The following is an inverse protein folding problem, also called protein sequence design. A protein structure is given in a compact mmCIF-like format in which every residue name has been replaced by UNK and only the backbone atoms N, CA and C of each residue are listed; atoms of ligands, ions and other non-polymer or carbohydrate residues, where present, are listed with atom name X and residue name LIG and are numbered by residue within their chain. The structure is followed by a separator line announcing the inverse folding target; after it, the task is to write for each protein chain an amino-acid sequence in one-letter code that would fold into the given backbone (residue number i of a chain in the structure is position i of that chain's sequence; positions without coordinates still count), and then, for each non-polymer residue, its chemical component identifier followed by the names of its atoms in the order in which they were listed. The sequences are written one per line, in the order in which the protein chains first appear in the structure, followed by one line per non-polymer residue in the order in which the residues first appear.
data_IF_958529347615
#
_entry.id   IF_958529347615
#
_cell.length_a   1.000
_cell.length_b   1.000
_cell.length_c   1.000
_cell.angle_alpha   90.00
_cell.angle_beta   90.00
_cell.angle_gamma   90.00
#
_symmetry.space_group_name_H-M   'P 1'
#
loop_
_entity.id
_entity.type
_entity.pdbx_description
1 polymer ?
#
# COMPACT_ATOMS: atom_id res chain seq x y z
N UNK A 1 -20.73 4.95 4.10
CA UNK A 1 -19.18 5.89 4.70
C UNK A 1 -19.84 6.69 5.88
N UNK A 2 -19.42 6.28 7.39
CA UNK A 2 -19.96 7.09 8.32
C UNK A 2 -19.16 8.81 8.46
N UNK A 3 -19.60 8.79 9.85
CA UNK A 3 -18.64 10.10 9.65
C UNK A 3 -17.23 10.22 10.24
N UNK A 4 -16.62 9.30 11.02
CA UNK A 4 -15.72 9.19 10.81
C UNK A 4 -14.90 8.66 9.82
N UNK A 5 -15.62 7.75 8.69
CA UNK A 5 -14.83 7.60 7.55
C UNK A 5 -14.77 8.96 7.40
N UNK A 6 -15.27 9.60 7.14
CA UNK A 6 -15.41 10.49 5.88
C UNK A 6 -14.44 11.87 6.40
N UNK A 7 -14.11 11.92 8.13
CA UNK A 7 -13.05 12.86 8.70
C UNK A 7 -11.69 12.10 8.60
N UNK A 8 -11.48 10.49 8.36
CA UNK A 8 -10.10 10.35 7.99
C UNK A 8 -9.58 10.75 6.69
N UNK A 9 -10.83 10.53 5.83
CA UNK A 9 -10.76 10.46 4.44
C UNK A 9 -10.08 11.80 3.97
N UNK A 10 -10.65 12.85 4.88
CA UNK A 10 -10.52 14.30 4.66
C UNK A 10 -8.99 14.31 5.40
N UNK A 11 -8.36 14.12 6.55
CA UNK A 11 -7.31 13.76 6.63
C UNK A 11 -6.39 13.51 5.91
N UNK A 12 -6.73 12.48 5.18
CA UNK A 12 -5.83 11.91 4.72
C UNK A 12 -5.64 12.52 3.04
N UNK A 13 -6.55 12.77 2.66
CA UNK A 13 -6.73 14.09 1.35
C UNK A 13 -6.10 15.56 1.71
N UNK A 14 -5.82 16.23 2.92
CA UNK A 14 -5.18 17.45 3.36
C UNK A 14 -3.78 17.15 3.54
N UNK A 15 -3.42 16.25 4.10
CA UNK A 15 -2.29 15.84 4.51
C UNK A 15 -1.24 15.41 3.62
N UNK A 16 -1.92 14.73 2.22
CA UNK A 16 -1.24 14.38 1.43
C UNK A 16 -0.18 15.21 0.22
N UNK A 17 -0.17 16.34 0.58
CA UNK A 17 0.40 17.77 -0.01
C UNK A 17 1.29 18.47 1.14
N UNK A 18 1.37 17.67 2.39
CA UNK A 18 2.25 18.66 3.48
C UNK A 18 3.98 18.14 3.13
N UNK A 19 4.53 19.02 3.44
CA UNK A 19 6.01 19.11 3.24
C UNK A 19 6.71 17.44 3.53
N UNK A 20 5.99 16.65 4.65
CA UNK A 20 6.40 15.35 4.90
C UNK A 20 6.34 14.72 3.78
N UNK A 21 4.82 14.61 3.14
CA UNK A 21 4.51 13.73 1.89
C UNK A 21 5.23 14.17 0.46
N UNK A 22 5.56 15.32 0.17
CA UNK A 22 6.30 16.12 -0.44
C UNK A 22 7.80 15.42 -0.69
N UNK A 23 8.15 15.23 1.12
CA UNK A 23 9.88 15.04 0.90
C UNK A 23 9.48 13.67 0.54
N UNK A 24 8.72 13.08 0.51
CA UNK A 24 8.90 11.21 0.29
C UNK A 24 8.33 10.99 -1.51
N UNK A 25 8.27 12.17 -2.08
CA UNK A 25 8.07 12.10 -3.29
C UNK A 25 9.31 13.51 -4.71
N UNK A 26 10.86 13.25 -3.85
CA UNK A 26 11.67 13.76 -4.23
C UNK A 26 11.87 12.53 -5.40
N UNK A 27 12.87 13.53 -6.16
CA UNK A 27 13.55 13.04 -7.48
C UNK A 27 14.49 11.71 -7.11
N UNK A 28 15.40 12.38 -6.20
CA UNK A 28 16.28 11.60 -5.53
C UNK A 28 15.91 10.14 -4.80
N UNK A 29 14.35 10.38 -3.95
CA UNK A 29 14.05 8.98 -3.48
C UNK A 29 13.35 7.98 -4.33
N UNK A 30 12.58 8.78 -5.01
CA UNK A 30 12.11 7.64 -6.16
C UNK A 30 13.22 7.55 -7.35
N UNK A 31 14.19 8.63 -7.39
CA UNK A 31 15.05 7.59 -8.61
C UNK A 31 16.03 6.36 -8.00
N UNK A 32 16.55 6.54 -6.01
CA UNK A 32 17.07 5.02 -5.65
C UNK A 32 15.64 4.16 -6.04
N UNK A 33 14.43 4.17 -5.58
CA UNK A 33 13.52 3.15 -5.78
C UNK A 33 13.66 2.70 -7.52
N UNK A 34 13.72 3.64 -8.43
CA UNK A 34 13.41 3.24 -9.80
C UNK A 34 14.94 2.60 -10.17
N UNK A 35 16.18 2.59 -9.61
CA UNK A 35 17.58 1.98 -9.39
C UNK A 35 17.72 0.98 -8.79
N UNK A 36 16.73 0.20 -7.65
CA UNK A 36 16.83 -0.69 -7.26
C UNK A 36 15.63 -0.43 -6.46
N UNK A 37 14.29 -1.49 -6.92
CA UNK A 37 13.63 -1.16 -5.69
C UNK A 37 13.18 -2.54 -4.46
N UNK A 38 14.37 -3.14 -4.07
CA UNK A 38 14.31 -3.59 -3.36
C UNK A 38 14.59 -2.85 -2.23
N UNK A 39 15.10 -1.75 -2.30
CA UNK A 39 15.27 -0.39 -1.14
C UNK A 39 14.01 0.10 -0.54
N UNK A 40 12.98 -0.13 -1.57
CA UNK A 40 11.79 0.39 -0.84
C UNK A 40 10.87 -0.44 0.49
N UNK A 41 11.47 -1.55 1.02
CA UNK A 41 11.18 -2.42 1.63
C UNK A 41 12.30 -2.55 2.72
N UNK A 42 11.49 -2.50 4.01
CA UNK A 42 12.45 -3.00 5.22
C UNK A 42 13.23 -4.01 5.51
N UNK A 43 14.30 -3.75 5.87
CA UNK A 43 15.60 -4.91 5.84
C UNK A 43 14.43 -6.41 5.92
N UNK A 44 15.02 -7.19 5.24
CA UNK A 44 14.30 -9.02 5.80
C UNK A 44 12.96 -9.24 4.68
N UNK A 45 11.97 -8.03 4.73
CA UNK A 45 10.44 -8.27 4.30
C UNK A 45 10.28 -8.46 3.09
N UNK A 46 11.24 -8.19 2.32
CA UNK A 46 11.13 -8.62 1.02
C UNK A 46 11.72 -10.32 0.64
N UNK A 47 12.61 -10.66 1.35
CA UNK A 47 13.61 -11.80 1.61
C UNK A 47 11.86 -12.95 2.24
N UNK A 48 11.26 -12.25 3.31
CA UNK A 48 10.33 -13.14 4.13
C UNK A 48 9.18 -13.31 2.89
N UNK A 49 9.11 -12.17 2.10
CA UNK A 49 7.80 -12.38 1.01
C UNK A 49 8.34 -13.70 -0.05
N UNK A 50 9.28 -13.00 -0.70
CA UNK A 50 9.77 -14.06 -1.57
C UNK A 50 10.10 -15.75 -1.43
N UNK A 51 10.39 -15.81 -0.09
CA UNK A 51 10.22 -17.06 0.67
C UNK A 51 8.72 -18.11 0.22
N UNK A 52 7.84 -17.39 0.76
CA UNK A 52 6.68 -17.47 0.45
C UNK A 52 5.93 -17.49 -0.68
N UNK A 53 6.03 -16.59 -1.31
CA UNK A 53 5.53 -16.79 -2.84
C UNK A 53 6.67 -16.68 -4.00
N UNK A 54 7.90 -17.21 -3.83
CA UNK A 54 8.70 -17.14 -5.10
C UNK A 54 9.04 -15.65 -5.39
N UNK A 55 9.22 -15.38 -6.97
CA UNK A 55 9.13 -14.16 -7.60
C UNK A 55 8.15 -13.04 -7.76
N UNK A 56 8.14 -12.17 -7.85
CA UNK A 56 6.68 -11.21 -7.85
C UNK A 56 6.29 -10.83 -9.82
N UNK A 57 7.30 -11.20 -10.28
CA UNK A 57 6.81 -11.64 -11.92
C UNK A 57 5.30 -12.18 -12.17
N UNK A 58 4.25 -11.20 -12.90
CA UNK A 58 2.79 -12.11 -12.71
C UNK A 58 2.19 -12.26 -11.53
N UNK A 59 3.13 -12.40 -10.71
CA UNK A 59 2.01 -11.88 -9.46
C UNK A 59 0.81 -10.73 -9.23
N UNK A 60 -0.17 -10.94 -8.78
CA UNK A 60 -1.40 -10.08 -8.26
C UNK A 60 -1.18 -9.63 -6.71
N UNK A 61 -0.77 -8.62 -6.85
CA UNK A 61 -0.45 -7.61 -5.59
C UNK A 61 -1.56 -6.59 -5.36
N UNK A 62 -2.08 -7.01 -3.68
CA UNK A 62 -3.09 -5.73 -3.39
C UNK A 62 -2.31 -5.00 -2.35
N UNK A 63 -2.14 -3.92 -2.48
CA UNK A 63 -1.66 -2.98 -1.69
C UNK A 63 -3.06 -1.90 -0.80
N UNK A 64 -3.75 -2.43 -0.14
CA UNK A 64 -4.52 -1.50 0.59
C UNK A 64 -4.22 -0.32 2.08
N UNK A 65 -4.49 0.67 1.72
CA UNK A 65 -4.16 1.70 2.47
C UNK A 65 -2.77 2.51 2.20
N UNK A 66 -2.63 2.35 0.90
CA UNK A 66 -1.18 2.25 -0.11
C UNK A 66 -0.65 3.96 -0.02
N UNK A 67 -1.69 4.15 -0.44
CA UNK A 67 -1.80 6.16 -0.56
C UNK A 67 -0.48 6.46 -1.73
N UNK A 68 0.53 6.76 -1.50
CA UNK A 68 2.02 7.15 -2.64
C UNK A 68 2.84 5.79 -1.99
N UNK A 69 2.70 4.89 -1.57
CA UNK A 69 3.69 4.09 -1.31
C UNK A 69 4.61 3.40 -2.20
N UNK A 70 6.16 3.77 -1.90
CA UNK A 70 6.84 3.60 -2.70
C UNK A 70 7.04 1.85 -2.89
N UNK A 71 6.50 0.56 -2.06
CA UNK A 71 6.44 -0.37 -2.60
C UNK A 71 5.60 -0.69 -3.81
N UNK A 72 4.36 -0.31 -3.77
CA UNK A 72 3.43 -0.25 -5.05
C UNK A 72 4.54 -0.30 -6.37
N UNK A 73 4.99 1.09 -6.35
CA UNK A 73 5.94 0.97 -7.59
C UNK A 73 6.91 0.27 -7.53
N UNK A 74 7.36 -0.38 -6.22
CA UNK A 74 8.64 -1.31 -6.61
C UNK A 74 8.19 -2.71 -7.26
N UNK A 75 7.54 -3.21 -6.20
CA UNK A 75 6.19 -4.57 -7.03
C UNK A 75 5.67 -4.07 -8.50
N UNK A 76 5.56 -3.19 -8.97
CA UNK A 76 5.63 -3.08 -10.75
C UNK A 76 6.85 -3.19 -11.29
N UNK A 77 7.79 -2.62 -10.91
CA UNK A 77 8.95 -2.58 -11.28
C UNK A 77 9.79 -4.22 -10.86
N UNK A 78 9.36 -4.77 -10.67
CA UNK A 78 9.69 -6.01 -10.33
C UNK A 78 8.77 -6.97 -11.23
N UNK A 79 8.06 -6.49 -11.90
CA UNK A 79 6.68 -7.34 -12.70
C UNK A 79 5.59 -7.75 -12.36
N UNK A 80 4.78 -7.34 -11.37
CA UNK A 80 3.78 -7.84 -10.46
C UNK A 80 2.99 -6.70 -11.29
N UNK A 81 1.52 -7.93 -11.26
CA UNK A 81 0.53 -6.74 -11.55
C UNK A 81 -0.50 -5.75 -10.22
N UNK A 82 -0.25 -4.69 -9.87
CA UNK A 82 -0.40 -4.51 -8.82
C UNK A 82 -1.59 -3.40 -8.95
N UNK A 83 -2.28 -3.57 -7.84
CA UNK A 83 -3.59 -2.58 -7.17
C UNK A 83 -3.46 -2.04 -6.06
N UNK A 84 -3.70 -0.97 -6.08
CA UNK A 84 -3.32 -0.22 -4.31
C UNK A 84 -4.51 0.43 -4.84
N UNK A 85 -4.82 0.58 -3.22
CA UNK A 85 -6.28 1.05 -2.95
C UNK A 85 -6.20 1.60 -1.73
N UNK A 86 -6.54 3.07 -1.73
CA UNK A 86 -6.61 3.49 -0.58
C UNK A 86 -7.80 4.59 -0.52
N UNK A 87 -8.49 5.08 0.73
CA UNK A 87 -9.53 5.71 1.48
C UNK A 87 -9.42 7.23 0.38
N UNK A 88 -8.21 7.77 0.34
CA UNK A 88 -7.60 9.16 -0.16
C UNK A 88 -7.53 9.02 -1.52
N UNK A 89 -8.10 9.61 -2.40
CA UNK A 89 -8.01 10.18 -3.62
C UNK A 89 -7.02 10.79 -3.96
N UNK A 90 -6.70 11.50 -2.94
CA UNK A 90 -5.60 12.66 -3.36
C UNK A 90 -4.25 11.88 -3.27
N UNK A 91 -4.13 10.89 -2.30
CA UNK A 91 -2.77 9.91 -2.27
C UNK A 91 -2.80 9.66 -3.89
N UNK A 92 -3.50 8.44 -3.95
CA UNK A 92 -3.69 8.20 -5.17
C UNK A 92 -3.66 8.57 -6.76
N UNK A 93 -3.99 9.78 -6.77
CA UNK A 93 -3.80 10.81 -7.91
C UNK A 93 -1.88 10.96 -7.80
N UNK A 94 -1.63 11.31 -6.53
CA UNK A 94 -0.33 11.43 -6.15
C UNK A 94 0.28 10.16 -7.26
N UNK A 95 0.35 9.64 -6.53
CA UNK A 95 0.93 8.08 -6.93
C UNK A 95 0.57 7.59 -8.19
N UNK A 96 -0.50 7.86 -8.78
CA UNK A 96 -1.09 7.79 -10.62
C UNK A 96 0.28 8.84 -11.25
N UNK A 97 0.53 9.52 -11.06
CA UNK A 97 0.94 10.77 -11.42
C UNK A 97 2.65 10.19 -12.22
N UNK A 98 3.41 9.35 -10.57
CA UNK A 98 4.67 8.81 -11.12
C UNK A 98 4.59 7.44 -11.35
N UNK A 99 3.62 6.31 -11.68
CA UNK A 99 3.84 5.24 -12.30
C UNK A 99 3.11 5.64 -13.70
N UNK A 100 2.34 6.65 -13.90
CA UNK A 100 2.35 7.48 -15.18
C UNK A 100 3.28 7.45 -16.29
N UNK A 101 4.39 9.00 -15.13
CA UNK A 101 6.06 9.00 -15.72
C UNK A 101 6.23 8.03 -16.10
N UNK A 102 6.54 7.05 -14.90
CA UNK A 102 7.66 5.71 -15.16
C UNK A 102 7.32 4.72 -16.40
N UNK A 103 5.81 4.70 -16.62
CA UNK A 103 5.18 4.07 -17.65
C UNK A 103 4.39 2.77 -16.88
N UNK A 104 4.61 2.88 -15.42
CA UNK A 104 4.37 1.55 -15.07
C UNK A 104 2.53 0.93 -14.88
N UNK A 105 1.88 0.07 -15.23
CA UNK A 105 0.62 -0.38 -15.26
C UNK A 105 0.19 -0.59 -14.07
N UNK A 106 -0.09 0.38 -13.03
CA UNK A 106 -1.00 0.18 -11.55
C UNK A 106 -1.99 0.65 -11.38
N UNK A 107 -3.23 -0.51 -10.96
CA UNK A 107 -4.54 -0.17 -10.91
C UNK A 107 -4.38 0.78 -9.87
N UNK A 108 -4.88 2.00 -9.25
CA UNK A 108 -5.73 2.74 -8.58
C UNK A 108 -7.38 2.90 -8.15
N UNK A 109 -7.25 2.50 -6.89
CA UNK A 109 -8.79 1.93 -6.71
C UNK A 109 -8.79 3.48 -4.93
N UNK A 110 -10.06 3.82 -5.16
CA UNK A 110 -10.93 4.54 -4.27
C UNK A 110 -11.49 3.59 -3.33
N UNK A 111 -11.25 3.17 -2.33
CA UNK A 111 -11.73 2.10 -1.10
C UNK A 111 -11.81 2.25 0.33
N UNK A 112 -12.11 2.07 1.05
CA UNK A 112 -11.44 1.61 2.78
C UNK A 112 -11.08 0.74 2.28
N UNK A 113 -9.88 0.56 3.55
CA UNK A 113 -9.22 -0.59 3.76
C UNK A 113 -9.89 -1.77 4.33
N UNK A 114 -10.58 -1.01 5.48
CA UNK A 114 -11.59 -2.01 6.40
C UNK A 114 -12.77 -3.01 5.62
N UNK A 115 -13.08 -2.48 4.55
CA UNK A 115 -14.32 -3.30 3.94
C UNK A 115 -13.74 -3.77 2.45
N UNK A 116 -12.68 -3.58 1.43
CA UNK A 116 -12.65 -3.19 0.37
C UNK A 116 -13.36 -3.60 -0.23
N UNK A 117 -14.53 -3.20 -0.30
CA UNK A 117 -15.98 -3.33 -1.32
C UNK A 117 -15.85 -3.15 -2.64
N UNK A 118 -14.90 -2.56 -3.46
CA UNK A 118 -14.33 -2.78 -4.63
C UNK A 118 -13.29 -3.38 -4.85
N UNK A 119 -12.72 -4.36 -4.30
CA UNK A 119 -11.88 -5.31 -4.48
C UNK A 119 -12.07 -6.50 -4.78
N UNK A 120 -11.77 -7.57 -6.12
CA UNK A 120 -12.31 -8.66 -6.41
C UNK A 120 -12.17 -9.67 -5.49
N UNK A 121 -12.59 -11.05 -4.86
CA UNK A 121 -12.60 -11.90 -4.21
C UNK A 121 -11.55 -13.07 -4.45
N UNK A 122 -10.73 -13.64 -4.07
CA UNK A 122 -9.69 -14.78 -4.77
C UNK A 122 -9.19 -14.23 -5.70
N UNK A 123 -8.28 -12.94 -5.42
CA UNK A 123 -7.73 -12.82 -6.65
C UNK A 123 -5.97 -12.24 -6.56
N UNK A 124 -6.27 -12.19 -5.51
CA UNK A 124 -4.46 -12.04 -4.76
C UNK A 124 -3.43 -12.80 -4.89
N UNK A 125 -2.22 -13.07 -5.32
CA UNK A 125 -1.54 -13.65 -4.47
C UNK A 125 -0.65 -13.40 -3.07
N UNK A 126 -0.85 -12.05 -3.20
CA UNK A 126 -0.62 -11.31 -1.81
C UNK A 126 -0.96 -9.69 -1.70
N UNK A 127 -1.25 -9.85 -0.33
CA UNK A 127 -1.49 -8.80 0.40
C UNK A 127 -1.00 -7.72 1.23
N UNK A 128 0.11 -6.64 0.84
CA UNK A 128 0.52 -6.02 1.52
C UNK A 128 0.29 -4.80 1.83
N UNK A 129 0.64 -5.05 3.05
CA UNK A 129 -0.15 -3.73 4.26
C UNK A 129 1.33 -3.06 4.63
N UNK A 130 1.83 -1.58 5.13
CA UNK A 130 2.60 -1.02 5.64
C UNK A 130 2.60 0.62 6.06
N UNK A 131 3.52 0.81 6.91
CA UNK A 131 3.44 1.83 7.40
C UNK A 131 2.76 2.39 8.13
N UNK A 132 1.97 1.97 9.12
CA UNK A 132 1.25 2.14 10.50
C UNK A 132 -0.39 2.17 9.82
N UNK A 133 -0.28 1.13 8.55
CA UNK A 133 -1.52 0.95 8.71
C UNK A 133 -3.12 0.99 9.79
N UNK A 134 -2.43 -0.35 10.95
CA UNK A 134 -3.58 -0.88 11.38
C UNK A 134 -3.75 0.62 12.49
N UNK A 135 -3.62 1.46 13.05
CA UNK A 135 -3.52 2.60 13.84
C UNK A 135 -4.73 3.35 13.68
N UNK A 136 -5.12 3.49 11.86
CA UNK A 136 -6.41 4.14 11.41
C UNK A 136 -7.56 3.39 11.14
N UNK A 137 -7.14 2.11 11.68
CA UNK A 137 -8.93 0.90 11.61
C UNK A 137 -9.45 0.79 12.78
N UNK A 138 -10.42 1.27 13.06
CA UNK A 138 -11.53 0.80 13.90
C UNK A 138 -11.84 -0.51 14.09
N UNK A 139 -11.92 -1.52 13.25
CA UNK A 139 -12.33 -2.60 13.36
C UNK A 139 -11.39 -3.81 12.57
N UNK A 140 -10.18 -4.21 12.97
CA UNK A 140 -9.07 -4.84 12.78
C UNK A 140 -9.90 -6.68 12.07
N UNK A 141 -10.78 -7.18 12.78
CA UNK A 141 -11.24 -8.02 12.86
C UNK A 141 -12.15 -8.03 10.95
N UNK A 142 -12.89 -6.82 10.56
CA UNK A 142 -13.50 -6.65 9.61
C UNK A 142 -12.31 -6.98 8.69
N UNK A 143 -11.25 -5.57 8.75
CA UNK A 143 -10.43 -5.50 7.44
C UNK A 143 -9.57 -7.20 7.37
N UNK A 144 -9.45 -7.56 8.50
CA UNK A 144 -8.35 -8.83 8.09
C UNK A 144 -9.51 -9.69 7.35
N UNK A 145 -10.96 -9.90 7.46
CA UNK A 145 -11.96 -10.98 7.03
C UNK A 145 -11.75 -10.12 5.83
N UNK A 146 -11.72 -9.16 5.18
CA UNK A 146 -11.87 -8.52 3.69
C UNK A 146 -10.45 -9.18 2.96
N UNK A 147 -9.46 -9.08 3.88
CA UNK A 147 -8.31 -9.34 3.33
C UNK A 147 -7.91 -10.44 2.82
N UNK A 148 -8.50 -11.80 3.90
CA UNK A 148 -8.23 -13.21 3.37
C UNK A 148 -9.38 -13.35 2.27
N UNK A 149 -10.91 -12.38 1.98
CA UNK A 149 -11.31 -12.55 1.06
C UNK A 149 -11.15 -12.22 -0.15
N UNK A 150 -10.42 -11.15 -0.49
CA UNK A 150 -9.41 -10.47 -1.64
C UNK A 150 -8.32 -12.24 -2.10
N UNK A 151 -7.68 -12.65 -1.07
CA UNK A 151 -6.63 -13.65 -1.16
C UNK A 151 -7.10 -14.56 -1.88
N UNK A 152 -6.41 -15.70 -2.87
CA UNK A 152 -6.77 -16.71 -3.22
C UNK A 152 -5.93 -17.78 -2.44
N UNK A 153 -6.99 -18.57 -2.51
CA UNK A 153 -6.86 -19.92 -1.70
C UNK A 153 -4.75 -20.27 -1.90
N UNK A 154 -4.46 -20.22 -0.58
CA UNK A 154 -3.04 -20.16 -0.47
C UNK A 154 -2.29 -19.16 -1.00
N UNK A 155 -2.57 -18.04 -0.83
CA UNK A 155 -2.49 -16.82 -0.88
C UNK A 155 -1.75 -16.19 0.28
N UNK A 156 -0.98 -15.09 0.02
CA UNK A 156 -0.39 -14.38 1.26
C UNK A 156 -0.92 -13.10 1.76
N UNK A 157 -0.65 -12.86 3.13
CA UNK A 157 -1.06 -11.06 3.91
C UNK A 157 0.46 -11.32 4.47
N UNK A 158 1.23 -10.17 4.37
CA UNK A 158 2.49 -9.43 4.98
C UNK A 158 2.11 -8.27 4.79
N UNK A 159 2.63 -7.91 6.16
CA UNK A 159 2.53 -6.82 6.81
C UNK A 159 3.82 -6.34 8.19
N UNK A 160 3.94 -4.72 7.13
CA UNK A 160 5.77 -3.86 8.21
C UNK A 160 4.82 -3.46 8.36
N UNK A 161 4.57 -3.02 9.76
CA UNK A 161 3.79 -1.83 10.85
C UNK A 161 4.57 -1.37 12.00
N UNK A 162 4.54 -0.28 12.59
CA UNK A 162 4.87 0.51 13.01
C UNK A 162 4.50 0.09 14.68
N UNK A 163 5.40 -0.37 15.36
CA UNK A 163 4.92 -0.60 17.24
C UNK A 163 4.15 0.57 17.21
N UNK A 164 3.09 0.24 18.55
CA UNK A 164 2.39 1.58 18.63
C UNK A 164 3.30 2.52 19.87
N UNK A 165 3.46 1.50 20.11
CA UNK A 165 4.95 2.73 21.73
C UNK A 165 5.98 3.03 21.23
N UNK A 166 6.00 3.07 19.45
CA UNK A 166 7.02 4.22 19.02
C UNK A 166 6.63 5.00 18.62
N UNK A 167 5.14 5.58 17.87
CA UNK A 167 4.68 6.72 17.85
C UNK A 167 4.95 8.22 19.01
N UNK A 168 4.46 7.57 20.09
CA UNK A 168 4.74 8.94 21.47
C UNK A 168 5.96 9.38 21.27
N UNK A 169 7.28 8.87 20.84
CA UNK A 169 8.27 9.30 20.51
C UNK A 169 9.08 9.35 19.80
N UNK A 170 8.59 9.96 18.38
CA UNK A 170 8.62 10.22 17.04
C UNK A 170 8.03 11.74 16.70
N UNK A 171 7.73 12.31 17.14
CA UNK A 171 7.08 13.47 17.00
C UNK A 171 7.71 14.41 17.42
#
# INVERSE_FOLDING_TARGET
MDEAEKEVKKYWNEVSDSEWYRSLRTEERLGRIKKDPRSAFAPGMLELMEKHIGNFSGRKILLPSSGDNHAAFAFALMGARVTSADISERQLENAKAISDRWGLEIEYICDNTMYLSKIDVETYDLVYTSNGTLTWIPDLNEMYRNVARALKKGGYSAMYDIHPFTRPFTM
#
